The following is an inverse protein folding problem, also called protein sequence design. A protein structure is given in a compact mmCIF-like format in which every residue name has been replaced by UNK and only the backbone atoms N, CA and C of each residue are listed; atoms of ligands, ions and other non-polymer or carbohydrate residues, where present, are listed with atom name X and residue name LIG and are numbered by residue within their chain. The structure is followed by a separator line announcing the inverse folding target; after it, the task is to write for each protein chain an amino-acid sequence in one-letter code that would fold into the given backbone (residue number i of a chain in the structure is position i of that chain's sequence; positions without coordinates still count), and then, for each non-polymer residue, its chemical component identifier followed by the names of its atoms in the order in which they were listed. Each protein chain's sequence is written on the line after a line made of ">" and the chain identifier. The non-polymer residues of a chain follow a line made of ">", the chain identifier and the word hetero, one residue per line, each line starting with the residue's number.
data_IF_326663765023
#
_entry.id   IF_326663765023
#
_cell.length_a   1.000
_cell.length_b   1.000
_cell.length_c   1.000
_cell.angle_alpha   90.00
_cell.angle_beta   90.00
_cell.angle_gamma   90.00
#
_symmetry.space_group_name_H-M   'P 1'
#
loop_
_entity.id
_entity.type
_entity.pdbx_description
1 polymer ?
#
# COMPACT_ATOMS: atom_id res chain seq x y z
N UNK A 1 -1.04 -6.93 12.79
CA UNK A 1 -1.08 -7.40 11.24
C UNK A 1 0.13 -7.70 10.93
N UNK A 2 1.10 -8.37 10.13
CA UNK A 2 1.97 -8.42 10.12
C UNK A 2 2.41 -7.61 8.19
N UNK A 3 2.71 -6.89 7.95
CA UNK A 3 2.78 -6.30 6.58
C UNK A 3 4.08 -6.19 5.88
N UNK A 4 4.97 -7.10 6.06
CA UNK A 4 6.29 -7.59 6.16
C UNK A 4 6.30 -7.40 3.89
N UNK A 5 4.86 -8.03 3.74
CA UNK A 5 4.82 -8.39 2.50
C UNK A 5 3.92 -7.50 1.28
N UNK A 6 4.05 -5.98 1.87
CA UNK A 6 3.41 -5.03 1.48
C UNK A 6 4.59 -4.15 1.34
N UNK A 7 4.69 -2.70 -0.10
CA UNK A 7 5.55 -2.01 0.05
C UNK A 7 4.60 -0.79 -0.72
N UNK A 8 5.22 0.55 -0.22
CA UNK A 8 4.55 1.63 -0.17
C UNK A 8 5.65 2.53 -1.22
N UNK A 9 5.14 2.60 -2.31
CA UNK A 9 6.05 3.62 -3.37
C UNK A 9 5.36 4.93 -3.90
N UNK A 10 5.72 6.07 -3.15
CA UNK A 10 5.51 7.20 -3.43
C UNK A 10 6.22 7.80 -5.20
N UNK A 11 5.34 8.58 -5.82
CA UNK A 11 6.00 8.87 -7.10
C UNK A 11 5.03 10.24 -7.14
N UNK A 12 5.68 10.80 -7.79
CA UNK A 12 5.69 12.41 -8.25
C UNK A 12 5.16 12.29 -9.71
N UNK A 13 4.37 12.33 -9.91
CA UNK A 13 3.74 12.63 -11.90
C UNK A 13 2.64 13.63 -11.89
N UNK A 14 2.98 14.87 -12.77
CA UNK A 14 2.20 15.83 -12.80
C UNK A 14 2.37 16.73 -11.77
N UNK A 15 2.56 16.95 -11.14
CA UNK A 15 2.68 17.26 -9.48
C UNK A 15 1.65 17.01 -9.01
N UNK A 16 1.63 16.05 -8.93
CA UNK A 16 0.51 14.78 -7.98
C UNK A 16 0.89 14.17 -7.45
N UNK A 17 1.44 13.93 -5.83
CA UNK A 17 1.51 12.49 -5.72
C UNK A 17 0.55 11.45 -5.43
N UNK A 18 1.51 10.44 -6.32
CA UNK A 18 0.67 8.86 -6.78
C UNK A 18 1.26 7.99 -5.54
N UNK A 19 0.53 7.20 -4.49
CA UNK A 19 0.57 6.32 -4.25
C UNK A 19 0.66 4.58 -4.19
N UNK A 20 1.96 4.23 -4.59
CA UNK A 20 1.34 2.50 -5.15
C UNK A 20 1.83 1.66 -3.79
N UNK A 21 0.55 0.57 -3.32
CA UNK A 21 0.79 -0.47 -2.64
C UNK A 21 1.34 -1.38 -3.18
N UNK A 22 2.14 -2.06 -3.20
CA UNK A 22 2.97 -3.43 -3.99
C UNK A 22 2.63 -4.80 -2.65
N UNK A 23 2.07 -5.64 -3.61
CA UNK A 23 2.33 -7.59 -2.39
C UNK A 23 3.26 -7.87 -2.95
N UNK A 24 4.28 -7.98 -2.81
CA UNK A 24 5.78 -8.66 -2.85
C UNK A 24 5.89 -10.23 -2.80
N UNK A 25 4.98 -10.89 -2.50
CA UNK A 25 4.07 -12.34 -2.30
C UNK A 25 3.19 -12.54 -3.19
N UNK A 26 3.01 -14.16 -3.56
CA UNK A 26 1.72 -14.14 -4.28
C UNK A 26 0.85 -14.45 -3.27
N UNK A 27 -0.41 -13.68 -4.33
CA UNK A 27 -0.40 -13.05 -4.99
C UNK A 27 0.14 -11.89 -5.44
N UNK A 28 1.12 -11.52 -5.90
CA UNK A 28 2.11 -10.46 -6.40
C UNK A 28 0.61 -9.31 -7.16
N UNK A 29 0.87 -8.11 -6.63
CA UNK A 29 -0.58 -7.38 -7.26
C UNK A 29 -0.12 -5.77 -6.84
N UNK A 30 -0.34 -4.97 -7.52
CA UNK A 30 -0.11 -3.51 -7.12
C UNK A 30 -1.88 -2.52 -6.70
N UNK A 31 -2.19 -1.62 -6.16
CA UNK A 31 -2.77 -0.83 -5.63
C UNK A 31 -2.06 0.50 -5.97
N UNK A 32 -2.88 1.30 -6.59
CA UNK A 32 -2.90 2.85 -7.06
C UNK A 32 -4.03 3.23 -5.63
N UNK A 33 -3.23 4.13 -5.02
CA UNK A 33 -4.16 4.37 -3.74
C UNK A 33 -4.15 5.77 -3.81
N UNK A 34 -4.75 6.72 -3.50
CA UNK A 34 -4.87 8.16 -3.18
C UNK A 34 -5.88 8.68 -2.12
N UNK A 35 -4.98 9.73 -1.09
CA UNK A 35 -5.34 10.48 0.11
C UNK A 35 -7.36 10.68 -0.30
N UNK A 36 -7.92 10.32 0.50
CA UNK A 36 -9.77 10.71 0.54
C UNK A 36 -9.50 12.14 0.85
N UNK A 37 -9.37 13.30 0.13
CA UNK A 37 -9.33 14.75 0.32
C UNK A 37 -10.79 15.41 1.10
N UNK A 38 -11.93 14.35 0.74
CA UNK A 38 -13.42 14.50 1.68
C UNK A 38 -13.60 13.98 2.72
N UNK A 39 -12.51 12.97 3.17
CA UNK A 39 -12.70 12.51 4.56
C UNK A 39 -11.73 13.37 5.55
N UNK A 40 -12.51 13.65 6.86
CA UNK A 40 -12.10 14.45 7.75
C UNK A 40 -10.60 14.79 8.59
N UNK A 41 -9.56 13.55 8.21
CA UNK A 41 -8.92 13.32 8.21
C UNK A 41 -7.48 14.01 7.16
N UNK A 42 -8.52 14.29 5.80
CA UNK A 42 -8.24 13.95 4.41
C UNK A 42 -7.16 13.55 3.57
N UNK A 43 -7.28 12.15 4.70
CA UNK A 43 -6.86 10.59 4.12
C UNK A 43 -7.68 9.58 3.86
N UNK A 44 -8.80 9.36 4.85
CA UNK A 44 -9.79 8.36 5.26
C UNK A 44 -8.93 6.98 4.65
N UNK A 45 -9.68 5.91 4.20
CA UNK A 45 -8.93 4.54 4.32
C UNK A 45 -7.99 4.82 2.55
N UNK A 46 -8.14 5.87 2.26
CA UNK A 46 -7.93 6.14 1.03
C UNK A 46 -8.60 5.95 -0.46
N UNK A 47 -8.91 6.35 -1.50
CA UNK A 47 -9.58 5.79 -2.88
C UNK A 47 -8.85 5.08 -3.55
N UNK A 48 -8.66 3.92 -3.94
CA UNK A 48 -8.23 2.98 -4.84
C UNK A 48 -8.86 3.60 -6.19
N UNK A 49 -7.41 3.61 -6.98
CA UNK A 49 -7.76 4.49 -8.40
C UNK A 49 -7.91 3.06 -9.39
N UNK A 50 -6.75 2.39 -9.10
CA UNK A 50 -6.40 1.20 -10.16
C UNK A 50 -5.99 -0.14 -8.62
N UNK A 51 -6.33 -1.07 -9.80
CA UNK A 51 -5.84 -2.38 -8.72
C UNK A 51 -4.99 -3.44 -10.24
N UNK A 52 -3.80 -3.81 -10.37
CA UNK A 52 -3.21 -4.95 -11.04
C UNK A 52 -3.09 -6.22 -10.56
N UNK A 53 -3.84 -7.15 -11.27
CA UNK A 53 -3.58 -8.04 -10.64
C UNK A 53 -3.25 -9.45 -11.59
N UNK A 54 -2.96 -10.35 -11.06
CA UNK A 54 -2.28 -11.78 -12.40
C UNK A 54 -4.08 -11.90 -12.73
N UNK A 55 -4.69 -12.56 -13.65
CA UNK A 55 -5.31 -13.05 -13.96
C UNK A 55 -5.62 -14.52 -13.53
N UNK A 56 -4.62 -15.25 -13.16
CA UNK A 56 -4.82 -16.72 -12.29
C UNK A 56 -5.61 -16.40 -11.34
N UNK A 57 -5.73 -15.47 -10.68
CA UNK A 57 -6.02 -15.14 -9.69
C UNK A 57 -7.88 -15.24 -9.37
N UNK A 58 -8.44 -14.83 -10.52
CA UNK A 58 -10.10 -14.06 -10.84
C UNK A 58 -10.87 -15.24 -10.43
N UNK A 59 -11.10 -16.03 -9.20
CA UNK A 59 -11.38 -17.19 -9.10
C UNK A 59 -12.25 -16.68 -7.41
N UNK A 60 -11.23 -16.32 -6.75
CA UNK A 60 -11.13 -16.16 -5.16
C UNK A 60 -11.70 -14.99 -4.72
N UNK A 61 -12.84 -14.36 -4.88
CA UNK A 61 -13.05 -12.71 -5.05
C UNK A 61 -12.90 -12.50 -3.03
N UNK A 62 -13.30 -13.31 -2.18
CA UNK A 62 -13.12 -12.83 -0.89
C UNK A 62 -11.61 -13.05 -0.66
N UNK A 63 -10.60 -13.32 -0.99
CA UNK A 63 -9.22 -13.41 -0.66
C UNK A 63 -8.76 -12.66 -1.25
N UNK A 64 -8.95 -12.08 -2.40
CA UNK A 64 -9.01 -10.67 -3.01
C UNK A 64 -9.45 -9.60 -2.31
N UNK A 65 -10.62 -9.51 -1.46
CA UNK A 65 -11.25 -8.56 -1.13
C UNK A 65 -10.56 -8.09 0.21
N UNK A 66 -9.85 -9.42 0.95
CA UNK A 66 -8.99 -9.45 2.28
C UNK A 66 -7.85 -8.75 1.60
N UNK A 67 -7.40 -9.27 0.86
CA UNK A 67 -5.58 -8.53 0.43
C UNK A 67 -5.74 -6.94 0.50
N UNK A 68 -7.06 -6.60 -0.45
CA UNK A 68 -7.11 -5.37 -0.75
C UNK A 68 -7.49 -4.73 0.79
N UNK A 69 -8.13 -5.00 1.72
CA UNK A 69 -8.28 -4.46 3.00
C UNK A 69 -6.83 -4.14 3.59
N UNK A 70 -5.99 -5.54 3.99
CA UNK A 70 -5.10 -5.44 4.42
C UNK A 70 -4.19 -4.10 3.32
N UNK A 71 -3.90 -4.43 2.46
CA UNK A 71 -3.01 -3.14 1.61
C UNK A 71 -4.45 -1.52 1.96
N UNK A 72 -4.70 -0.84 2.12
CA UNK A 72 -5.80 0.12 2.47
C UNK A 72 -4.90 0.21 3.80
N UNK A 73 -5.59 -0.72 4.94
CA UNK A 73 -4.30 -0.93 6.16
C UNK A 73 -3.50 -0.64 6.29
N UNK A 74 -2.94 -1.21 5.41
CA UNK A 74 -0.83 -0.80 5.28
C UNK A 74 -0.74 1.26 5.10
N UNK A 75 -1.56 0.86 3.97
CA UNK A 75 -1.61 2.56 3.75
C UNK A 75 -2.06 3.43 4.70
N UNK A 76 -2.91 3.42 5.82
CA UNK A 76 -3.11 3.75 6.72
C UNK A 76 -2.11 4.08 7.26
N UNK A 77 -1.46 2.82 7.93
CA UNK A 77 -0.28 2.82 8.76
C UNK A 77 1.04 3.73 8.44
N UNK A 78 1.13 3.65 6.81
CA UNK A 78 2.29 4.22 6.63
C UNK A 78 2.57 5.26 6.44
N UNK A 79 1.55 6.62 6.97
CA UNK A 79 1.73 7.54 7.35
C UNK A 79 1.27 8.22 8.77
N UNK A 80 1.21 6.71 9.54
CA UNK A 80 1.04 6.83 11.37
C UNK A 80 2.73 7.10 11.49
N UNK A 81 2.89 7.74 12.54
CA UNK A 81 4.58 8.30 12.32
C UNK A 81 5.59 6.53 12.66
N UNK A 82 6.72 6.87 12.20
CA UNK A 82 7.25 5.49 11.83
C UNK A 82 7.97 5.32 12.83
N UNK A 83 7.35 4.35 13.31
CA UNK A 83 8.09 3.29 14.53
C UNK A 83 9.54 3.50 14.37
N UNK A 84 10.19 3.76 15.92
CA UNK A 84 11.72 4.62 15.33
C UNK A 84 12.47 3.09 14.78
N UNK A 85 12.72 3.82 13.59
CA UNK A 85 14.12 2.64 12.93
C UNK A 85 15.15 2.64 13.57
N UNK A 86 15.13 1.28 14.11
CA UNK A 86 16.55 0.49 14.51
C UNK A 86 17.00 0.76 13.73
N UNK A 87 18.37 1.45 13.70
CA UNK A 87 20.08 2.15 13.75
C UNK A 87 20.45 0.79 12.41
N UNK A 88 20.45 1.92 11.77
CA UNK A 88 21.50 1.92 10.55
C UNK A 88 22.65 0.55 10.61
N UNK A 89 22.95 -0.03 10.47
CA UNK A 89 23.59 -1.12 10.24
C UNK A 89 24.44 -0.46 9.15
N UNK A 90 25.25 0.58 8.88
CA UNK A 90 26.15 0.80 8.38
C UNK A 90 27.33 -0.44 8.00
N UNK A 91 27.15 -1.18 6.88
CA UNK A 91 28.57 -2.01 6.53
C UNK A 91 29.71 -1.88 6.58
N UNK A 92 30.98 -1.69 7.54
CA UNK A 92 31.95 -0.81 7.12
C UNK A 92 32.47 -2.10 6.31
N UNK A 93 33.14 -1.69 5.21
CA UNK A 93 34.16 -2.76 4.18
C UNK A 93 35.91 -2.87 4.55
#
# INVERSE_FOLDING_TARGET
>A
MNFSNFMRIEREVDGKTRHYVVHTRDPKFSLEIMPDEAAPDHRGKGVIKALRMPNSWAGNYAQCAKLISAAQEFFTQSFAEPAPKGETRRFQA
#
